data_IF_456716819194
#
_entry.id   IF_456716819194
#
_cell.length_a   1.000
_cell.length_b   1.000
_cell.length_c   1.000
_cell.angle_alpha   90.00
_cell.angle_beta   90.00
_cell.angle_gamma   90.00
#
_symmetry.space_group_name_H-M   'P 1'
#
loop_
_entity.id
_entity.type
_entity.pdbx_description
1 polymer ?
#
# COMPACT_ATOMS: atom_id res chain seq x y z
N UNK A 1 -1.58 -10.76 -13.36
CA UNK A 1 -1.41 -11.34 -14.87
C UNK A 1 -0.20 -10.08 -15.68
N UNK A 2 -0.21 -9.13 -15.77
CA UNK A 2 1.03 -8.11 -16.20
C UNK A 2 2.18 -8.46 -16.09
N UNK A 3 2.34 -8.62 -14.72
CA UNK A 3 3.53 -8.72 -13.71
C UNK A 3 4.38 -9.99 -13.91
N UNK A 4 3.54 -11.09 -13.88
CA UNK A 4 3.47 -12.61 -14.08
C UNK A 4 4.56 -12.50 -15.63
N UNK A 5 3.60 -12.04 -16.66
CA UNK A 5 4.49 -12.16 -17.90
C UNK A 5 5.72 -11.61 -18.18
N UNK A 6 5.43 -10.28 -17.35
CA UNK A 6 7.14 -9.02 -17.18
C UNK A 6 8.34 -9.91 -16.16
N UNK A 7 7.52 -11.24 -15.60
CA UNK A 7 9.06 -11.83 -14.62
C UNK A 7 9.15 -12.85 -14.56
N UNK A 8 8.37 -13.48 -15.67
CA UNK A 8 8.25 -15.19 -15.99
C UNK A 8 8.34 -15.73 -14.20
N UNK A 9 7.84 -15.50 -13.84
CA UNK A 9 7.37 -15.97 -12.00
C UNK A 9 6.28 -16.53 -11.62
N UNK A 10 5.69 -17.41 -12.13
CA UNK A 10 4.21 -18.35 -11.81
C UNK A 10 4.02 -17.37 -10.25
N UNK A 11 4.68 -17.37 -9.28
CA UNK A 11 4.63 -16.78 -7.77
C UNK A 11 4.29 -15.46 -7.30
N UNK A 12 4.82 -14.76 -8.74
CA UNK A 12 4.68 -13.64 -8.66
C UNK A 12 3.23 -12.68 -8.34
N UNK A 13 2.70 -12.74 -7.35
CA UNK A 13 1.03 -12.28 -7.13
C UNK A 13 0.93 -10.69 -7.50
N UNK A 14 -0.15 -10.29 -8.23
CA UNK A 14 -0.42 -9.02 -8.61
C UNK A 14 -0.68 -8.03 -7.02
N UNK A 15 -0.70 -8.55 -6.08
CA UNK A 15 -0.94 -7.51 -4.89
C UNK A 15 0.12 -6.36 -4.39
N UNK A 16 1.82 -6.37 -4.61
CA UNK A 16 2.65 -5.69 -4.13
C UNK A 16 3.29 -5.22 -4.55
N UNK A 17 2.44 -3.82 -5.31
CA UNK A 17 3.20 -2.94 -5.85
C UNK A 17 3.19 -1.76 -4.85
N UNK A 18 2.98 -1.90 -3.31
CA UNK A 18 2.77 -0.81 -2.46
C UNK A 18 1.80 -0.07 -3.06
N UNK A 19 0.57 -0.18 -3.71
CA UNK A 19 -0.42 0.33 -4.17
C UNK A 19 -1.61 -0.08 -3.37
N UNK A 20 -1.86 -1.20 -3.01
CA UNK A 20 -2.97 -1.61 -1.87
C UNK A 20 -2.88 -1.77 -0.53
N UNK A 21 -1.76 -1.72 -0.11
CA UNK A 21 -1.60 -1.11 1.12
C UNK A 21 -1.21 0.47 1.11
N UNK A 22 -0.79 1.10 0.24
CA UNK A 22 -0.76 2.29 0.38
C UNK A 22 -2.74 3.31 0.17
N UNK A 23 -3.15 2.30 -0.33
CA UNK A 23 -4.64 2.67 -0.18
C UNK A 23 -5.32 2.51 1.08
N UNK A 24 -4.86 1.30 1.60
CA UNK A 24 -5.54 0.65 2.78
C UNK A 24 -5.50 1.51 4.38
N UNK A 25 -3.99 1.76 3.57
CA UNK A 25 -3.40 2.89 5.01
C UNK A 25 -3.74 4.42 5.31
N UNK A 26 -3.49 4.74 4.14
CA UNK A 26 -4.32 6.04 3.78
C UNK A 26 -5.71 5.96 4.26
N UNK A 27 -6.57 5.02 4.10
CA UNK A 27 -8.03 5.07 4.21
C UNK A 27 -8.41 4.55 5.83
N UNK A 28 -7.26 3.83 6.46
CA UNK A 28 -7.19 3.64 7.79
C UNK A 28 -6.71 4.60 8.83
N UNK A 29 -5.52 5.55 7.88
CA UNK A 29 -5.44 6.89 8.86
C UNK A 29 -6.85 7.85 8.77
N UNK A 30 -7.32 7.89 7.62
CA UNK A 30 -8.66 9.29 7.74
C UNK A 30 -9.56 8.53 8.46
N UNK A 31 -10.25 7.32 8.24
CA UNK A 31 -10.87 7.02 9.26
C UNK A 31 -10.75 6.85 11.11
N UNK A 32 -9.48 6.76 11.19
CA UNK A 32 -8.95 6.78 12.72
C UNK A 32 -8.51 8.11 13.30
N UNK A 33 -8.02 8.69 12.54
CA UNK A 33 -7.17 10.06 13.18
C UNK A 33 -8.10 11.11 12.47
N UNK A 34 -8.74 11.21 11.28
CA UNK A 34 -9.94 12.37 10.80
C UNK A 34 -11.18 11.84 10.44
N UNK A 35 -12.17 11.42 11.68
CA UNK A 35 -13.11 10.82 11.28
C UNK A 35 -13.85 11.53 9.91
N UNK A 36 -14.00 12.98 10.42
CA UNK A 36 -14.64 13.93 9.47
C UNK A 36 -14.60 13.69 8.20
N UNK A 37 -13.47 13.12 7.68
CA UNK A 37 -13.55 12.51 6.47
C UNK A 37 -13.46 11.24 5.77
N UNK A 38 -14.27 10.64 6.68
CA UNK A 38 -15.05 9.14 6.42
C UNK A 38 -15.25 9.04 5.31
N UNK A 39 -15.70 9.56 4.72
CA UNK A 39 -17.18 9.43 3.47
C UNK A 39 -15.97 9.76 2.38
N UNK A 40 -15.07 9.95 2.44
CA UNK A 40 -14.04 10.47 1.14
C UNK A 40 -12.66 9.28 1.25
N UNK A 41 -12.98 8.67 2.59
CA UNK A 41 -11.87 7.41 2.80
C UNK A 41 -11.76 6.82 1.10
N UNK A 42 -12.48 6.22 0.47
CA UNK A 42 -12.62 5.58 -0.62
C UNK A 42 -11.87 6.67 -1.90
N UNK A 43 -11.94 7.87 -2.09
CA UNK A 43 -11.28 8.37 -2.51
C UNK A 43 -9.80 9.39 -2.81
N UNK A 44 -9.97 8.99 -0.92
CA UNK A 44 -8.46 9.65 -0.19
C UNK A 44 -7.71 8.27 -0.77
N UNK A 45 -8.12 6.99 -0.48
CA UNK A 45 -7.42 5.68 -1.11
C UNK A 45 -6.80 5.46 -2.65
N UNK A 46 -7.68 6.14 -2.84
CA UNK A 46 -7.07 6.15 -4.46
C UNK A 46 -5.71 7.48 -4.46
N UNK A 47 -5.70 8.37 -3.73
CA UNK A 47 -4.40 8.96 -3.77
C UNK A 47 -3.94 8.21 -2.79
N UNK A 48 -3.82 7.41 -1.70
CA UNK A 48 -2.42 6.70 -1.48
C UNK A 48 -2.22 5.64 -2.03
N UNK A 49 -3.36 4.84 -2.98
CA UNK A 49 -2.98 3.98 -3.99
C UNK A 49 -1.41 4.21 -4.92
N UNK A 50 -1.79 6.13 -5.28
CA UNK A 50 -0.61 6.64 -6.24
C UNK A 50 0.12 6.92 -5.61
N UNK A 51 0.65 7.06 -4.81
CA UNK A 51 1.49 7.38 -3.72
C UNK A 51 2.46 6.26 -3.62
N UNK A 52 1.72 5.47 -2.85
CA UNK A 52 2.37 3.96 -2.87
C UNK A 52 3.15 3.85 -4.47
N UNK A 53 2.26 3.77 -5.33
CA UNK A 53 3.08 2.74 -6.78
C UNK A 53 3.78 3.93 -7.12
N UNK A 54 4.07 5.21 -6.76
CA UNK A 54 4.85 6.25 -7.05
C UNK A 54 6.19 6.01 -6.52
N UNK A 55 5.97 5.78 -5.14
CA UNK A 55 7.35 5.45 -4.11
C UNK A 55 8.02 4.51 -4.38
N UNK A 56 7.21 3.44 -4.66
CA UNK A 56 8.04 1.75 -5.34
C UNK A 56 8.69 2.10 -6.79
N UNK A 57 7.79 3.00 -7.94
CA UNK A 57 8.46 3.04 -8.74
C UNK A 57 9.88 4.17 -8.90
N UNK A 58 10.05 5.09 -7.84
CA UNK A 58 11.17 5.86 -7.59
C UNK A 58 12.51 5.17 -7.00
N UNK A 59 11.99 4.25 -5.78
CA UNK A 59 13.11 3.42 -4.76
C UNK A 59 13.35 2.16 -5.91
N UNK A 60 12.45 1.70 -7.03
CA UNK A 60 13.23 0.62 -7.92
C UNK A 60 14.55 1.10 -8.81
N UNK A 61 14.51 2.85 -8.66
CA UNK A 61 16.05 3.23 -9.40
C UNK A 61 15.67 3.42 -10.96
N UNK A 62 14.23 4.17 -10.93
CA UNK A 62 13.96 5.03 -12.28
C UNK A 62 14.72 5.69 -13.24
N UNK A 63 15.57 6.17 -12.47
CA UNK A 63 16.36 6.96 -13.26
C UNK A 63 18.04 6.08 -13.77
N UNK A 64 18.59 4.85 -13.02
CA UNK A 64 20.00 4.54 -13.03
C UNK A 64 19.68 2.84 -13.49
N UNK A 65 18.38 2.51 -13.94
CA UNK A 65 18.11 0.75 -14.56
C UNK A 65 17.67 0.46 -13.52
N UNK A 66 15.87 0.29 -13.74
CA UNK A 66 15.08 -0.44 -13.18
C UNK A 66 14.78 -2.00 -13.54
N UNK A 67 15.60 -2.62 -12.39
CA UNK A 67 15.23 -4.43 -12.63
C UNK A 67 14.19 -5.11 -11.85
N UNK A 68 13.58 -6.03 -12.74
CA UNK A 68 12.71 -6.66 -11.65
C UNK A 68 12.78 -6.90 -10.48
N UNK A 69 13.97 -7.07 -9.79
CA UNK A 69 14.58 -7.68 -8.86
C UNK A 69 14.45 -6.30 -7.82
N UNK A 70 14.72 -5.00 -8.03
CA UNK A 70 14.73 -4.47 -7.75
C UNK A 70 13.30 -3.42 -7.51
N UNK A 71 12.40 -3.53 -8.14
CA UNK A 71 10.72 -3.08 -8.48
C UNK A 71 10.06 -4.27 -6.99
N UNK A 72 10.43 -5.59 -7.17
CA UNK A 72 9.77 -6.25 -6.32
C UNK A 72 10.74 -6.27 -4.68
N UNK A 73 11.75 -5.82 -4.74
CA UNK A 73 12.00 -5.65 -3.77
C UNK A 73 11.53 -4.24 -2.40
N UNK A 74 11.09 -3.79 -3.69
CA UNK A 74 11.23 -1.98 -3.07
C UNK A 74 9.31 -1.98 -2.67
N UNK A 75 8.85 -2.80 -3.87
CA UNK A 75 7.41 -3.22 -3.49
C UNK A 75 7.40 -4.24 -1.78
N UNK A 76 7.81 -4.82 -1.63
CA UNK A 76 7.96 -5.65 -0.37
C UNK A 76 8.04 -4.74 0.45
N UNK A 77 9.39 -3.88 0.63
CA UNK A 77 9.45 -2.75 1.65
C UNK A 77 8.41 -1.63 2.02
N UNK A 78 7.65 -1.33 0.62
CA UNK A 78 6.62 -0.65 0.85
C UNK A 78 5.52 -0.80 1.44
N UNK A 79 5.33 -2.37 1.02
CA UNK A 79 4.47 -2.65 1.35
C UNK A 79 4.49 -3.00 3.40
N UNK A 80 5.44 -3.83 3.88
CA UNK A 80 5.83 -3.90 4.95
C UNK A 80 5.56 -2.64 5.80
N UNK A 81 6.47 -1.43 4.96
CA UNK A 81 5.93 0.16 6.00
C UNK A 81 4.81 0.37 6.36
N UNK A 82 3.97 0.12 5.07
CA UNK A 82 2.29 0.29 5.12
C UNK A 82 1.62 -0.01 5.66
N UNK A 83 2.12 -1.49 5.83
CA UNK A 83 0.89 -2.45 6.93
C UNK A 83 1.97 -2.15 8.57
N UNK A 84 3.04 -2.09 8.58
CA UNK A 84 3.25 -1.70 10.01
C UNK A 84 2.77 -0.46 10.41
N UNK A 85 2.70 0.54 9.85
CA UNK A 85 1.84 2.11 10.16
C UNK A 85 1.03 1.97 10.25
N UNK A 86 -0.13 1.02 9.50
CA UNK A 86 -1.76 0.93 9.31
C UNK A 86 -1.86 -0.26 10.71
N UNK A 87 -1.46 -1.09 10.49
CA UNK A 87 -0.86 -2.04 12.55
C UNK A 87 -1.41 -1.16 13.54
N UNK A 88 0.29 -0.16 13.87
CA UNK A 88 0.36 0.58 14.48
C UNK A 88 -0.62 1.56 14.91
N UNK A 89 -1.28 2.03 14.11
CA UNK A 89 -2.51 3.29 13.81
C UNK A 89 -3.72 2.48 14.79
N UNK A 90 -3.44 1.40 14.40
CA UNK A 90 -5.27 0.16 14.90
C UNK A 90 -4.55 0.21 16.55
N UNK A 91 -4.23 -0.57 16.54
CA UNK A 91 -2.76 -0.83 18.44
C UNK A 91 -2.90 0.48 18.93
N UNK A 92 -2.95 1.90 18.20
CA UNK A 92 -2.72 2.68 19.59
C UNK A 92 -4.63 3.10 19.08
N UNK A 93 -5.17 3.07 18.78
CA UNK A 93 -6.67 3.37 18.74
C UNK A 93 -7.74 2.00 19.23
N UNK A 94 -7.44 1.46 20.14
CA UNK A 94 -8.07 0.09 20.59
C UNK A 94 -9.71 0.08 20.22
N UNK A 95 -10.51 1.54 20.38
CA UNK A 95 -12.18 1.59 19.88
C UNK A 95 -12.86 1.82 18.56
N UNK A 96 -11.52 1.17 17.38
CA UNK A 96 -11.86 1.33 15.59
C UNK A 96 -12.02 -0.39 15.64
N UNK A 97 -12.38 -1.63 16.09
CA UNK A 97 -11.80 -2.59 15.93
C UNK A 97 -12.75 -3.32 14.80
N UNK A 98 -13.68 -2.99 14.24
CA UNK A 98 -15.29 -3.82 13.53
C UNK A 98 -14.88 -3.51 12.43
N UNK A 99 -14.82 -2.00 12.08
CA UNK A 99 -14.73 -1.28 10.87
C UNK A 99 -13.34 -1.54 9.89
N UNK A 100 -12.05 -1.65 10.69
CA UNK A 100 -10.72 -1.80 9.71
C UNK A 100 -10.49 -3.46 9.08
N UNK A 101 -11.29 -4.29 10.12
CA UNK A 101 -11.23 -5.78 9.53
C UNK A 101 -11.74 -6.04 8.08
N UNK A 102 -12.87 -5.33 7.41
CA UNK A 102 -13.19 -4.80 6.17
C UNK A 102 -12.44 -5.03 5.00
N UNK A 103 -11.74 -3.63 5.54
CA UNK A 103 -10.28 -3.27 4.22
C UNK A 103 -9.06 -3.89 4.19
N UNK A 104 -8.31 -4.61 5.81
CA UNK A 104 -7.44 -5.16 5.15
C UNK A 104 -7.31 -6.72 4.75
#
# INVERSE_FOLDING_TARGET
LLMQAMTRNPLASPKIFGVSSGASFVIVLVTIIIPSLEYYALYLGVIGAFIGGLTVYTLSGATKGMTPIKLALAGMAIHLFFSSMTEGIIILNENSNEQVMFWL
#
